data_IF_975889184219
#
_entry.id   IF_975889184219
#
_cell.length_a   1.000
_cell.length_b   1.000
_cell.length_c   1.000
_cell.angle_alpha   90.00
_cell.angle_beta   90.00
_cell.angle_gamma   90.00
#
_symmetry.space_group_name_H-M   'P 1'
#
loop_
_entity.id
_entity.type
_entity.pdbx_description
1 polymer ?
#
# COMPACT_ATOMS: atom_id res chain seq x y z
N UNK A 1 0.49 3.26 -24.96
CA UNK A 1 0.88 4.48 -24.70
C UNK A 1 1.51 4.96 -24.05
N UNK A 2 2.78 5.54 -23.85
CA UNK A 2 4.12 6.03 -22.49
C UNK A 2 3.20 7.15 -21.51
N UNK A 3 2.46 6.70 -20.55
CA UNK A 3 1.78 7.88 -19.87
C UNK A 3 2.78 8.70 -19.31
N UNK A 4 3.02 9.31 -19.12
CA UNK A 4 3.96 10.55 -18.63
C UNK A 4 3.54 10.60 -17.62
N UNK A 5 5.19 10.25 -16.47
CA UNK A 5 5.30 10.49 -15.14
C UNK A 5 4.57 11.98 -14.43
N UNK A 6 3.85 11.97 -13.42
CA UNK A 6 2.90 13.06 -12.79
C UNK A 6 4.22 13.71 -12.81
N UNK A 7 4.20 14.88 -12.45
CA UNK A 7 5.35 16.10 -12.15
C UNK A 7 5.22 16.66 -10.60
N UNK A 8 6.41 17.30 -9.97
CA UNK A 8 6.09 17.60 -8.49
C UNK A 8 4.74 18.43 -8.33
N UNK A 9 4.65 19.43 -9.63
CA UNK A 9 3.53 20.18 -9.51
C UNK A 9 2.28 19.57 -9.56
N UNK A 10 1.78 18.53 -10.23
CA UNK A 10 0.97 17.90 -9.99
C UNK A 10 0.72 17.66 -9.03
N UNK A 11 1.38 16.46 -7.91
CA UNK A 11 1.32 16.52 -6.71
C UNK A 11 1.21 17.50 -5.70
N UNK A 12 1.55 18.54 -5.91
CA UNK A 12 1.21 20.05 -4.96
C UNK A 12 0.01 20.18 -5.48
N UNK A 13 -1.18 20.20 -6.63
CA UNK A 13 -1.48 21.41 -6.86
C UNK A 13 -2.90 20.99 -6.40
N UNK A 14 -3.30 19.19 -5.62
CA UNK A 14 -4.42 19.17 -5.13
C UNK A 14 -4.00 18.21 -3.96
N UNK A 15 -4.53 18.42 -2.29
CA UNK A 15 -4.26 17.37 -1.13
C UNK A 15 -4.38 16.05 -1.86
N UNK A 16 -5.51 15.67 -2.58
CA UNK A 16 -5.62 14.51 -3.21
C UNK A 16 -4.38 14.12 -3.69
N UNK A 17 -4.03 14.58 -5.17
CA UNK A 17 -3.02 13.99 -5.71
C UNK A 17 -1.89 13.57 -4.48
N UNK A 18 -1.49 14.81 -3.53
CA UNK A 18 -0.31 14.60 -2.69
C UNK A 18 -0.73 13.07 -1.55
N UNK A 19 -1.97 12.72 -1.37
CA UNK A 19 -2.26 11.75 -0.95
C UNK A 19 -2.03 10.41 -1.58
N UNK A 20 -2.84 10.15 -2.80
CA UNK A 20 -2.50 9.23 -3.71
C UNK A 20 -1.24 9.12 -4.02
N UNK A 21 -0.13 9.51 -4.44
CA UNK A 21 1.28 10.10 -4.31
C UNK A 21 1.92 9.62 -3.61
N UNK A 22 1.13 9.02 -2.05
CA UNK A 22 1.81 9.23 -1.36
C UNK A 22 3.02 10.37 -0.57
N UNK A 23 2.21 11.21 -0.19
CA UNK A 23 3.16 12.57 -0.01
C UNK A 23 4.32 12.53 -0.72
N UNK A 24 4.37 12.00 -2.41
CA UNK A 24 5.94 12.42 -2.94
C UNK A 24 6.43 11.44 -3.29
N UNK A 25 5.97 10.42 -2.50
CA UNK A 25 7.29 8.83 -2.46
C UNK A 25 6.95 8.68 -3.60
N UNK A 26 5.64 8.26 -4.82
CA UNK A 26 4.81 8.53 -5.71
C UNK A 26 5.74 9.10 -6.83
N UNK A 27 6.68 10.40 -6.91
CA UNK A 27 7.54 11.12 -7.69
C UNK A 27 8.87 10.37 -8.12
N UNK A 28 8.78 9.42 -7.32
CA UNK A 28 10.58 8.63 -6.82
C UNK A 28 10.54 7.99 -8.48
N UNK A 29 12.03 8.51 -9.26
CA UNK A 29 12.49 7.82 -10.21
C UNK A 29 12.09 6.22 -10.85
N UNK A 30 12.67 5.79 -9.51
CA UNK A 30 12.88 4.47 -9.27
C UNK A 30 11.66 3.61 -8.46
N UNK A 31 11.01 2.31 -9.06
CA UNK A 31 9.82 1.77 -8.22
C UNK A 31 9.11 2.75 -7.17
N UNK A 32 8.30 3.54 -7.81
CA UNK A 32 7.09 4.90 -6.60
C UNK A 32 6.72 4.04 -5.38
N UNK A 33 6.35 2.37 -5.91
CA UNK A 33 5.79 1.88 -5.33
C UNK A 33 6.25 1.11 -3.80
N UNK A 34 7.76 0.45 -4.68
CA UNK A 34 8.61 -0.09 -3.35
C UNK A 34 8.96 1.69 -2.39
N UNK A 35 8.84 2.80 -2.80
CA UNK A 35 9.30 4.35 -2.13
C UNK A 35 8.11 4.37 -1.21
N UNK A 36 6.36 4.00 -1.98
CA UNK A 36 5.38 4.05 -0.91
C UNK A 36 5.62 2.94 -0.06
N UNK A 37 6.18 1.42 0.06
CA UNK A 37 5.80 0.87 0.82
C UNK A 37 6.97 1.37 1.70
N UNK A 38 8.27 1.48 1.73
CA UNK A 38 8.92 2.35 2.83
C UNK A 38 8.82 3.53 3.83
N UNK A 39 7.63 4.40 2.87
CA UNK A 39 7.21 5.02 3.95
C UNK A 39 5.98 4.77 4.90
N UNK A 40 5.31 3.75 4.68
CA UNK A 40 4.40 2.86 5.80
C UNK A 40 5.88 2.67 7.30
N UNK A 41 7.05 2.33 7.11
CA UNK A 41 7.33 2.08 8.27
C UNK A 41 7.72 3.62 9.09
N UNK A 42 8.18 4.85 8.55
CA UNK A 42 8.13 5.96 9.44
C UNK A 42 6.82 6.17 9.84
N UNK A 43 5.70 5.72 9.18
CA UNK A 43 4.16 6.05 9.00
C UNK A 43 3.71 5.85 10.69
N UNK A 44 4.13 3.80 10.37
CA UNK A 44 4.08 2.98 11.68
C UNK A 44 4.76 3.46 12.69
N UNK A 45 5.86 4.22 12.70
CA UNK A 45 6.53 4.38 14.36
C UNK A 45 5.70 5.34 14.60
N UNK A 46 5.21 6.76 13.83
CA UNK A 46 4.80 7.98 14.29
C UNK A 46 3.68 7.83 15.16
N UNK A 47 2.39 6.59 14.16
CA UNK A 47 1.25 6.16 15.07
C UNK A 47 1.84 4.84 16.63
N UNK A 48 2.46 5.01 16.92
CA UNK A 48 3.27 4.07 17.87
C UNK A 48 3.90 2.89 17.92
N UNK A 49 4.02 2.97 16.43
CA UNK A 49 4.68 1.49 16.63
C UNK A 49 4.28 -0.02 16.98
N UNK A 50 2.65 0.07 16.81
CA UNK A 50 2.28 -1.31 17.46
C UNK A 50 2.26 -1.41 19.22
N UNK A 51 2.60 -0.25 19.90
CA UNK A 51 2.00 0.15 21.37
C UNK A 51 1.04 0.57 21.35
N UNK A 52 -0.22 0.32 20.53
CA UNK A 52 -1.61 0.41 20.90
C UNK A 52 -2.19 -0.47 21.71
N UNK A 53 -2.80 -0.89 22.36
CA UNK A 53 -3.35 -1.92 23.13
C UNK A 53 -4.78 -2.16 22.57
N UNK A 54 -5.43 -0.82 21.88
CA UNK A 54 -6.52 -1.13 21.15
C UNK A 54 -6.57 -1.45 19.91
N UNK A 55 -6.49 -2.80 19.34
CA UNK A 55 -6.45 -3.29 18.09
C UNK A 55 -8.10 -3.00 17.08
N UNK A 56 -8.83 -2.69 17.99
CA UNK A 56 -10.06 -2.09 17.35
C UNK A 56 -9.76 -0.64 17.10
N UNK A 57 -9.69 0.46 17.54
CA UNK A 57 -9.05 1.64 16.95
C UNK A 57 -7.98 1.50 15.98
N UNK A 58 -7.04 0.75 15.61
CA UNK A 58 -6.53 0.45 15.16
C UNK A 58 -6.77 -0.26 13.31
N UNK A 59 -7.88 -1.06 13.89
CA UNK A 59 -8.43 -1.18 13.12
C UNK A 59 -9.24 -0.15 11.71
N UNK A 60 -10.19 0.50 12.67
CA UNK A 60 -10.58 1.67 12.34
C UNK A 60 -9.95 2.68 11.47
N UNK A 61 -8.57 2.87 11.90
CA UNK A 61 -7.55 3.72 11.33
C UNK A 61 -7.73 3.51 10.16
N UNK A 62 -7.11 1.98 10.04
CA UNK A 62 -6.87 1.65 8.46
C UNK A 62 -7.88 1.04 7.59
N UNK A 63 -8.93 1.00 7.72
CA UNK A 63 -10.30 1.20 7.17
C UNK A 63 -10.42 2.74 6.96
N UNK A 64 -10.53 3.59 7.41
CA UNK A 64 -10.27 4.69 7.65
C UNK A 64 -9.39 5.59 6.52
N UNK A 65 -8.08 5.12 6.13
CA UNK A 65 -6.88 4.97 5.46
C UNK A 65 -7.32 4.80 4.08
N UNK A 66 -7.80 3.28 4.42
CA UNK A 66 -8.18 2.49 3.10
C UNK A 66 -9.69 3.41 2.22
N UNK A 67 -10.52 3.43 2.89
CA UNK A 67 -11.47 4.51 2.77
C UNK A 67 -11.00 5.86 1.65
N UNK A 68 -9.99 6.44 2.47
CA UNK A 68 -9.33 7.86 2.10
C UNK A 68 -8.93 7.21 0.84
N UNK A 69 -8.00 6.38 0.87
CA UNK A 69 -6.99 6.20 -0.94
C UNK A 69 -7.95 5.93 -1.86
N UNK A 70 -9.16 5.12 -1.50
CA UNK A 70 -10.11 4.36 -2.48
C UNK A 70 -10.83 6.10 -3.32
N UNK A 71 -10.83 7.03 -2.93
CA UNK A 71 -11.62 8.40 -2.92
C UNK A 71 -10.04 9.10 -3.74
N UNK A 72 -9.12 9.04 -3.23
CA UNK A 72 -7.64 9.72 -3.30
C UNK A 72 -7.47 9.14 -4.98
N UNK A 73 -7.22 7.71 -5.23
CA UNK A 73 -7.18 7.19 -5.82
C UNK A 73 -7.84 6.98 -7.18
N UNK A 74 -9.32 7.10 -6.90
CA UNK A 74 -10.06 7.53 -7.85
C UNK A 74 -9.96 8.49 -8.66
N UNK A 75 -10.39 9.72 -7.65
CA UNK A 75 -10.15 10.85 -8.72
C UNK A 75 -8.58 11.10 -9.12
N UNK A 76 -7.82 11.08 -8.34
CA UNK A 76 -6.32 11.09 -9.05
C UNK A 76 -6.42 10.19 -10.57
N UNK A 77 -6.60 9.29 -10.40
CA UNK A 77 -6.76 8.09 -11.51
C UNK A 77 -7.21 9.16 -13.12
N UNK A 78 -8.94 10.06 -12.35
CA UNK A 78 -9.24 10.11 -13.13
C UNK A 78 -8.64 11.58 -13.93
N UNK A 79 -7.77 12.48 -13.31
CA UNK A 79 -7.17 13.30 -13.76
C UNK A 79 -6.26 12.78 -14.05
N UNK A 80 -5.55 11.68 -14.13
CA UNK A 80 -4.39 11.44 -14.97
C UNK A 80 -5.03 10.46 -16.22
N UNK A 81 -6.37 10.47 -16.23
CA UNK A 81 -6.92 9.74 -17.35
C UNK A 81 -6.67 8.05 -17.86
N UNK A 82 -6.12 7.49 -16.44
CA UNK A 82 -6.13 5.80 -16.10
C UNK A 82 -6.65 5.42 -14.62
N UNK A 83 -7.38 4.64 -14.45
CA UNK A 83 -7.38 3.95 -13.54
C UNK A 83 -6.20 3.23 -12.63
N UNK A 84 -5.11 3.14 -12.60
CA UNK A 84 -4.15 2.70 -12.27
C UNK A 84 -2.67 3.48 -12.55
N UNK A 85 -2.42 4.45 -12.27
CA UNK A 85 -0.64 5.07 -12.30
C UNK A 85 -0.10 4.59 -11.32
N UNK A 86 1.24 4.03 -11.73
CA UNK A 86 2.40 3.75 -11.28
C UNK A 86 3.28 4.56 -10.05
N UNK A 87 2.14 5.99 -10.14
CA UNK A 87 2.87 6.46 -9.54
C UNK A 87 2.35 7.03 -8.28
N UNK A 88 0.60 6.04 -8.40
CA UNK A 88 -0.18 6.25 -6.82
C UNK A 88 0.20 4.52 -6.17
N UNK A 89 0.79 5.08 -4.95
CA UNK A 89 1.26 4.32 -3.87
C UNK A 89 0.91 4.41 -2.60
N UNK A 90 -0.44 5.13 -2.82
CA UNK A 90 -0.82 4.88 -1.80
C UNK A 90 -1.40 3.73 -0.84
N UNK A 91 -2.23 3.14 -1.84
CA UNK A 91 -2.11 1.66 -2.07
C UNK A 91 -1.54 0.81 -1.09
N UNK A 92 -0.35 0.57 -1.42
CA UNK A 92 0.85 -0.18 -0.26
C UNK A 92 1.14 0.60 0.72
N UNK A 93 1.39 1.64 1.02
CA UNK A 93 1.40 2.42 2.11
C UNK A 93 0.28 1.94 2.72
N UNK A 94 -0.72 2.09 2.92
CA UNK A 94 -2.15 1.25 3.44
C UNK A 94 -1.81 -0.33 3.58
N UNK A 95 -1.60 -0.54 2.92
CA UNK A 95 -1.17 -2.40 3.07
C UNK A 95 -0.27 -2.74 3.46
N UNK A 96 0.38 -1.82 3.69
CA UNK A 96 1.73 -2.31 4.27
C UNK A 96 1.90 -2.42 5.87
N UNK A 97 1.05 -0.83 5.75
CA UNK A 97 0.50 -0.71 7.29
C UNK A 97 -0.19 -1.69 8.10
N UNK A 98 -1.10 -2.13 7.44
CA UNK A 98 -1.37 -3.49 8.14
C UNK A 98 -0.84 -4.62 8.20
N UNK A 99 -0.45 -5.47 7.00
CA UNK A 99 0.90 -5.81 7.32
C UNK A 99 1.76 -6.04 8.74
N UNK A 100 2.42 -4.93 8.93
CA UNK A 100 3.25 -4.34 10.08
C UNK A 100 2.67 -4.26 10.97
N UNK A 101 1.14 -3.83 11.42
CA UNK A 101 0.22 -4.42 12.39
C UNK A 101 0.09 -5.69 13.21
N UNK A 102 0.38 -6.50 11.92
CA UNK A 102 -0.07 -7.69 12.14
C UNK A 102 1.81 -8.42 12.67
N UNK A 103 2.62 -8.05 12.17
CA UNK A 103 4.04 -8.90 12.24
C UNK A 103 4.30 -8.19 13.30
N UNK A 104 5.38 -9.75 13.82
CA UNK A 104 6.20 -9.16 15.33
C UNK A 104 6.66 -7.89 14.90
N UNK A 105 7.15 -6.93 16.15
CA UNK A 105 7.60 -5.82 16.32
C UNK A 105 9.75 -6.25 16.16
N UNK A 106 9.82 -7.08 15.14
CA UNK A 106 11.15 -7.51 15.21
C UNK A 106 11.42 -7.34 13.86
N UNK A 107 12.79 -6.33 13.66
CA UNK A 107 13.59 -6.22 12.57
C UNK A 107 13.91 -7.02 11.00
N UNK A 108 13.98 -8.59 11.72
CA UNK A 108 14.03 -9.20 10.46
C UNK A 108 12.72 -9.68 9.90
N UNK A 109 11.61 -10.12 11.29
CA UNK A 109 10.03 -10.02 10.64
C UNK A 109 9.69 -8.79 9.98
N UNK A 110 10.24 -7.52 9.93
CA UNK A 110 9.79 -6.57 9.21
C UNK A 110 10.19 -6.25 8.12
N UNK A 111 11.20 -6.95 7.71
CA UNK A 111 12.19 -6.85 6.74
C UNK A 111 11.73 -8.00 5.57
N UNK A 112 11.34 -9.09 6.01
CA UNK A 112 11.20 -10.35 5.90
C UNK A 112 9.53 -9.80 5.00
N UNK A 113 8.88 -9.41 5.80
CA UNK A 113 7.63 -9.05 5.40
C UNK A 113 7.35 -7.69 4.58
N UNK A 114 8.24 -6.74 4.67
CA UNK A 114 8.63 -5.56 2.63
C UNK A 114 8.75 -6.89 1.88
N UNK A 115 9.51 -7.51 1.71
CA UNK A 115 10.34 -8.20 1.01
C UNK A 115 9.42 -9.49 -0.02
N UNK A 116 8.86 -10.05 0.93
CA UNK A 116 7.11 -10.96 1.02
C UNK A 116 6.32 -10.06 0.15
N UNK A 117 5.55 -8.81 0.57
CA UNK A 117 4.62 -7.93 0.00
C UNK A 117 5.09 -7.49 -0.94
N UNK A 118 6.20 -7.01 -1.22
CA UNK A 118 6.78 -6.24 -2.86
C UNK A 118 6.71 -7.70 -3.68
N UNK A 119 6.95 -8.66 -3.25
CA UNK A 119 6.92 -10.05 -4.38
C UNK A 119 5.62 -10.08 -4.80
N UNK A 120 4.71 -10.28 -3.87
CA UNK A 120 3.02 -10.45 -4.25
C UNK A 120 2.61 -9.79 -4.92
N UNK A 121 3.00 -7.97 -4.18
CA UNK A 121 2.43 -7.50 -4.88
C UNK A 121 2.75 -6.88 -6.85
N UNK A 122 4.05 -7.26 -6.94
CA UNK A 122 4.45 -7.35 -8.38
C UNK A 122 4.34 -8.54 -9.26
N UNK A 123 4.41 -9.51 -8.76
CA UNK A 123 4.03 -10.93 -8.90
C UNK A 123 2.62 -10.99 -9.50
N UNK A 124 1.38 -10.58 -8.70
CA UNK A 124 0.18 -10.64 -8.52
C UNK A 124 -0.29 -12.20 -8.71
N UNK A 125 0.28 -13.38 -7.59
CA UNK A 125 -0.61 -14.37 -7.75
C UNK A 125 -2.25 -14.92 -8.38
N UNK A 126 -2.31 -15.45 -8.91
CA UNK A 126 -4.09 -15.94 -8.75
C UNK A 126 -4.58 -15.85 -7.53
N UNK A 127 -5.40 -15.66 -6.88
CA UNK A 127 -6.95 -14.59 -7.76
C UNK A 127 -6.32 -13.05 -7.77
N UNK A 128 -5.34 -12.64 -7.14
CA UNK A 128 -4.89 -11.15 -7.16
C UNK A 128 -4.63 -10.33 -8.69
N UNK A 129 -4.06 -10.92 -9.50
CA UNK A 129 -4.35 -10.52 -11.14
C UNK A 129 -5.61 -10.26 -11.91
N UNK A 130 -6.30 -11.54 -11.16
CA UNK A 130 -7.56 -11.84 -11.96
C UNK A 130 -8.66 -10.89 -11.29
N UNK A 131 -9.00 -10.52 -10.04
CA UNK A 131 -9.45 -9.63 -9.49
C UNK A 131 -9.25 -8.05 -10.22
N UNK A 132 -8.13 -7.32 -9.96
CA UNK A 132 -7.32 -6.31 -10.54
C UNK A 132 -8.20 -6.24 -11.59
N UNK A 133 -8.01 -6.95 -12.61
CA UNK A 133 -8.27 -7.01 -14.20
C UNK A 133 -9.87 -6.85 -14.23
N UNK A 134 -10.57 -7.27 -12.91
CA UNK A 134 -12.19 -7.18 -13.01
C UNK A 134 -12.61 -6.15 -12.31
N UNK A 135 -12.13 -5.86 -10.92
CA UNK A 135 -12.31 -4.33 -10.58
C UNK A 135 -11.22 -2.98 -10.76
N UNK A 136 -12.35 -2.13 -11.55
CA UNK A 136 -11.42 -1.50 -11.95
C UNK A 136 -11.44 -0.05 -10.72
N UNK A 137 -10.83 1.11 -10.87
CA UNK A 137 -11.26 2.37 -9.97
C UNK A 137 -10.69 2.21 -8.60
N UNK A 138 -10.48 3.63 -7.91
CA UNK A 138 -9.72 3.71 -6.61
C UNK A 138 -9.51 2.54 -6.07
N UNK A 139 -11.22 1.60 -5.89
CA UNK A 139 -11.19 0.37 -5.10
C UNK A 139 -10.62 -0.76 -5.61
N UNK A 140 -10.37 -0.82 -6.68
CA UNK A 140 -9.45 -1.82 -7.23
C UNK A 140 -8.03 -1.74 -7.42
N UNK A 141 -7.62 -0.63 -6.91
CA UNK A 141 -6.34 -0.29 -6.97
C UNK A 141 -5.84 -0.29 -5.58
N UNK A 142 -6.86 -0.16 -4.22
CA UNK A 142 -6.57 -0.27 -3.24
C UNK A 142 -6.28 -1.50 -2.76
N UNK A 143 -7.57 -2.59 -2.91
CA UNK A 143 -7.83 -4.27 -3.25
C UNK A 143 -6.73 -4.59 -3.48
N UNK A 144 -6.10 -4.84 -4.75
CA UNK A 144 -5.34 -5.39 -4.82
C UNK A 144 -4.21 -5.63 -3.96
N UNK A 145 -3.35 -4.33 -3.30
CA UNK A 145 -2.57 -4.59 -2.50
C UNK A 145 -2.69 -5.27 -1.23
N UNK A 146 -4.11 -4.89 -0.62
CA UNK A 146 -4.74 -5.86 0.36
C UNK A 146 -4.53 -7.26 0.48
N UNK A 147 -5.04 -7.73 -0.75
CA UNK A 147 -4.90 -9.16 -0.96
C UNK A 147 -3.18 -9.78 -1.42
N UNK A 148 -2.53 -8.92 -1.85
CA UNK A 148 -1.07 -8.99 -1.30
C UNK A 148 -0.56 -8.97 -0.17
N UNK A 149 -1.17 -8.00 0.82
CA UNK A 149 -1.22 -7.90 2.03
C UNK A 149 -1.42 -9.12 2.59
N UNK A 150 -2.23 -9.99 1.88
CA UNK A 150 -2.96 -11.25 3.02
C UNK A 150 -1.98 -12.23 2.60
N UNK A 151 -1.78 -12.48 1.64
CA UNK A 151 -0.80 -13.33 1.09
C UNK A 151 0.71 -13.37 2.21
N UNK A 152 1.22 -11.87 2.20
CA UNK A 152 3.02 -11.73 2.98
C UNK A 152 2.07 -12.18 4.53
N UNK A 153 1.32 -12.18 5.08
CA UNK A 153 0.58 -11.99 6.09
C UNK A 153 0.21 -13.63 6.43
N UNK A 154 -0.33 -14.56 5.57
CA UNK A 154 -0.01 -15.82 5.47
C UNK A 154 1.37 -16.47 5.97
N UNK A 155 2.12 -16.23 4.42
CA UNK A 155 3.21 -16.56 5.01
C UNK A 155 4.14 -16.45 5.98
N UNK A 156 4.00 -15.35 6.85
CA UNK A 156 4.94 -15.08 7.55
C UNK A 156 4.39 -15.98 9.03
N UNK A 157 2.67 -16.03 8.99
CA UNK A 157 2.20 -17.55 10.03
C UNK A 157 2.69 -18.49 9.90
N UNK A 158 2.36 -18.74 8.94
CA UNK A 158 3.13 -20.52 8.27
C UNK A 158 4.56 -20.58 9.09
N UNK A 159 5.55 -19.61 8.30
CA UNK A 159 6.83 -19.55 8.81
C UNK A 159 6.94 -19.45 10.54
N UNK A 160 6.26 -18.97 11.33
CA UNK A 160 6.15 -18.22 12.36
C UNK A 160 5.82 -19.77 13.03
N UNK A 161 4.69 -20.61 12.68
CA UNK A 161 4.23 -21.48 12.76
C UNK A 161 4.73 -23.14 13.38
N UNK A 162 5.57 -23.14 12.00
CA UNK A 162 6.46 -23.95 11.53
C UNK A 162 8.25 -24.03 12.42
N UNK A 163 8.50 -22.78 12.43
CA UNK A 163 9.74 -22.76 12.82
C UNK A 163 10.32 -21.73 13.74
N UNK A 164 8.79 -21.66 14.56
CA UNK A 164 9.10 -20.86 16.12
C UNK A 164 7.80 -21.66 17.04
#
# INVERSE_FOLDING_TARGET
MIIARPRARFAFSDPVHFIALGFGAGLSPFAPGTAGTLLAFPLWWLFGGGATDEPLLLLAVLAFLFGVGVWACELTGRHLGVSDHGAMCWDEVVAFLLVLALTPDDPWWQAAAFFLFRAFDVIKPPPIRQLEMRIKGGFGVMFDDILAAGYTLLVLAIVKRVFF
#
